data_IF_611333240146
#
_entry.id   IF_611333240146
#
_cell.length_a   1.000
_cell.length_b   1.000
_cell.length_c   1.000
_cell.angle_alpha   90.00
_cell.angle_beta   90.00
_cell.angle_gamma   90.00
#
_symmetry.space_group_name_H-M   'P 1'
#
loop_
_entity.id
_entity.type
_entity.pdbx_description
1 polymer ?
#
# COMPACT_ATOMS: atom_id res chain seq x y z
N UNK A 1 -4.81 -26.30 -31.78
CA UNK A 1 -3.61 -26.35 -30.88
C UNK A 1 -3.03 -25.15 -30.24
N UNK A 2 -3.35 -24.59 -28.94
CA UNK A 2 -3.25 -23.81 -28.69
C UNK A 2 -1.78 -22.87 -28.32
N UNK A 3 -1.80 -22.36 -28.95
CA UNK A 3 -0.19 -20.90 -28.93
C UNK A 3 0.10 -20.17 -27.49
N UNK A 4 0.27 -20.60 -26.59
CA UNK A 4 0.42 -19.73 -25.45
C UNK A 4 1.17 -19.00 -26.09
N UNK A 5 1.28 -17.80 -26.09
CA UNK A 5 2.21 -16.30 -26.29
C UNK A 5 3.11 -16.27 -24.95
N UNK A 6 3.90 -16.12 -25.40
CA UNK A 6 5.44 -16.40 -24.18
C UNK A 6 5.76 -14.88 -23.85
N UNK A 7 4.53 -14.20 -23.91
CA UNK A 7 4.72 -12.99 -23.02
C UNK A 7 4.58 -13.51 -21.18
N UNK A 8 5.67 -13.84 -20.73
CA UNK A 8 5.81 -13.76 -19.71
C UNK A 8 6.78 -12.86 -19.23
N UNK A 9 6.14 -11.32 -19.03
CA UNK A 9 7.34 -10.31 -19.11
C UNK A 9 8.54 -10.69 -18.13
N UNK A 10 9.59 -10.95 -18.95
CA UNK A 10 10.76 -10.77 -18.93
C UNK A 10 11.13 -9.90 -17.40
N UNK A 11 11.19 -10.32 -16.36
CA UNK A 11 10.79 -9.58 -15.00
C UNK A 11 11.97 -8.31 -14.95
N UNK A 12 11.99 -7.96 -15.53
CA UNK A 12 13.35 -6.98 -15.64
C UNK A 12 12.81 -5.41 -15.26
N UNK A 13 11.87 -5.44 -14.78
CA UNK A 13 11.40 -4.48 -13.82
C UNK A 13 11.82 -4.48 -12.66
N UNK A 14 12.71 -2.85 -11.96
CA UNK A 14 13.24 -2.74 -11.00
C UNK A 14 12.16 -3.39 -9.56
N UNK A 15 13.00 -4.26 -8.98
CA UNK A 15 12.08 -4.92 -7.69
C UNK A 15 11.28 -3.88 -6.87
N UNK A 16 11.41 -2.40 -6.69
CA UNK A 16 10.74 -1.67 -5.90
C UNK A 16 9.56 -1.74 -7.18
N UNK A 17 9.25 -1.75 -8.25
CA UNK A 17 8.01 -1.51 -9.10
C UNK A 17 7.15 -2.52 -8.98
N UNK A 18 7.92 -3.65 -8.69
CA UNK A 18 6.70 -4.97 -8.33
C UNK A 18 6.03 -4.99 -6.96
N UNK A 19 7.13 -4.39 -5.91
CA UNK A 19 6.30 -4.48 -4.60
C UNK A 19 5.37 -3.46 -4.66
N UNK A 20 5.91 -2.25 -4.91
CA UNK A 20 4.75 -1.29 -5.33
C UNK A 20 3.78 -1.59 -6.08
N UNK A 21 3.38 -2.10 -7.22
CA UNK A 21 2.53 -2.93 -8.18
C UNK A 21 1.52 -3.53 -6.90
N UNK A 22 2.06 -4.61 -6.61
CA UNK A 22 1.94 -5.74 -5.33
C UNK A 22 0.88 -4.91 -4.17
N UNK A 23 1.42 -3.65 -3.78
CA UNK A 23 0.43 -2.86 -2.64
C UNK A 23 -0.51 -2.94 -3.18
N UNK A 24 -0.53 -1.78 -4.51
CA UNK A 24 -1.83 -1.12 -5.23
C UNK A 24 -2.78 -1.64 -5.64
N UNK A 25 -2.14 -2.92 -5.93
CA UNK A 25 -3.01 -3.97 -6.51
C UNK A 25 -3.92 -5.02 -5.50
N UNK A 26 -3.38 -4.60 -4.26
CA UNK A 26 -3.65 -5.41 -3.11
C UNK A 26 -5.36 -5.32 -2.79
N UNK A 27 -6.01 -6.59 -2.54
CA UNK A 27 -7.44 -6.44 -2.89
C UNK A 27 -7.73 -6.82 -1.18
N UNK A 28 -6.92 -7.42 -0.67
CA UNK A 28 -7.65 -8.33 0.78
C UNK A 28 -6.37 -7.32 2.20
N UNK A 29 -7.74 -6.23 2.49
CA UNK A 29 -7.52 -5.54 3.48
C UNK A 29 -6.73 -5.75 4.59
N UNK A 30 -6.72 -7.25 4.69
CA UNK A 30 -5.89 -7.61 5.60
C UNK A 30 -4.41 -7.96 5.49
N UNK A 31 -4.19 -8.27 4.60
CA UNK A 31 -2.67 -8.02 3.68
C UNK A 31 -2.25 -7.00 3.44
N UNK A 32 -3.18 -6.11 2.75
CA UNK A 32 -2.64 -4.59 2.47
C UNK A 32 -1.67 -4.36 3.53
N UNK A 33 -1.76 -3.72 5.04
CA UNK A 33 -0.52 -2.90 5.66
C UNK A 33 0.53 -3.72 5.58
N UNK A 34 0.72 -5.04 5.72
CA UNK A 34 2.47 -5.85 5.61
C UNK A 34 2.93 -5.43 3.89
N UNK A 35 1.93 -5.21 2.74
CA UNK A 35 2.45 -5.05 1.06
C UNK A 35 2.54 -3.62 1.44
N UNK A 36 1.76 -2.61 1.78
CA UNK A 36 2.93 -1.13 1.84
C UNK A 36 4.03 -0.98 3.00
N UNK A 37 3.91 -1.68 3.30
CA UNK A 37 4.90 -1.89 4.84
C UNK A 37 6.59 -2.46 3.93
N UNK A 38 6.28 -3.53 2.73
CA UNK A 38 7.38 -4.45 2.07
C UNK A 38 7.70 -3.14 1.51
N UNK A 39 6.53 -2.81 0.17
CA UNK A 39 6.89 -1.98 -0.80
C UNK A 39 7.41 -0.38 -0.38
N UNK A 40 7.00 -0.18 1.04
CA UNK A 40 7.77 1.33 1.23
C UNK A 40 9.23 0.87 1.68
N UNK A 41 9.73 -0.14 2.15
CA UNK A 41 11.24 -0.59 2.69
C UNK A 41 12.08 -0.25 1.24
N UNK A 42 11.27 -1.22 0.39
CA UNK A 42 12.76 -1.39 -0.93
C UNK A 42 12.61 0.04 -1.48
N UNK A 43 11.15 0.89 -1.64
CA UNK A 43 11.58 2.24 -2.18
C UNK A 43 12.45 3.01 -1.46
N UNK A 44 12.66 2.98 -0.09
CA UNK A 44 13.52 3.67 0.73
C UNK A 44 14.89 3.08 -0.15
N UNK A 45 15.09 2.18 0.49
CA UNK A 45 16.26 1.11 0.02
C UNK A 45 17.00 2.03 -1.38
N UNK A 46 16.12 2.04 -2.32
CA UNK A 46 16.60 2.69 -3.57
C UNK A 46 16.40 4.09 -3.45
N UNK A 47 16.01 5.09 -3.28
CA UNK A 47 16.08 6.02 -3.03
C UNK A 47 17.12 6.42 -2.82
N UNK A 48 17.77 6.32 -1.69
CA UNK A 48 19.32 6.39 -0.90
C UNK A 48 20.20 5.78 -2.10
N UNK A 49 19.83 4.30 -2.49
CA UNK A 49 21.06 3.94 -3.76
C UNK A 49 21.20 4.98 -4.78
N UNK A 50 19.91 5.25 -5.14
CA UNK A 50 19.52 6.93 -6.52
C UNK A 50 19.86 7.81 -6.04
N UNK A 51 19.88 8.45 -4.82
CA UNK A 51 20.59 9.76 -4.46
C UNK A 51 21.98 9.67 -4.68
N UNK A 52 22.96 8.42 -4.70
CA UNK A 52 24.04 8.32 -4.67
C UNK A 52 25.07 8.14 -6.15
N UNK A 53 23.33 7.68 -6.96
CA UNK A 53 24.16 7.52 -8.42
C UNK A 53 23.36 8.49 -9.37
N UNK A 54 22.87 9.74 -8.50
CA UNK A 54 22.10 10.63 -9.61
C UNK A 54 21.26 10.95 -10.65
N UNK A 55 20.54 9.50 -10.56
CA UNK A 55 19.32 9.31 -11.47
C UNK A 55 18.25 9.76 -11.13
N UNK A 56 18.06 11.15 -11.87
CA UNK A 56 17.19 12.68 -10.92
C UNK A 56 15.78 11.45 -11.40
N UNK A 57 15.56 11.17 -12.59
CA UNK A 57 14.14 10.22 -13.43
C UNK A 57 13.73 9.33 -12.14
N UNK A 58 14.96 8.54 -11.70
CA UNK A 58 13.82 7.55 -11.05
C UNK A 58 13.55 7.94 -9.78
N UNK A 59 14.38 9.31 -8.93
CA UNK A 59 14.20 8.94 -7.86
C UNK A 59 12.84 10.17 -7.48
N UNK A 60 12.32 11.13 -8.84
CA UNK A 60 10.89 11.59 -8.72
C UNK A 60 9.88 10.26 -9.02
N UNK A 61 10.08 9.05 -9.58
CA UNK A 61 9.32 8.01 -9.67
C UNK A 61 8.86 6.93 -8.04
N UNK A 62 10.67 7.31 -7.20
CA UNK A 62 10.46 7.01 -6.31
C UNK A 62 9.76 7.38 -5.39
N UNK A 63 9.43 8.94 -5.36
CA UNK A 63 8.58 9.89 -4.41
C UNK A 63 7.50 9.73 -4.55
N UNK A 64 7.01 9.57 -5.76
CA UNK A 64 5.64 9.23 -6.30
C UNK A 64 5.14 7.89 -5.78
N UNK A 65 6.06 7.06 -5.99
CA UNK A 65 5.37 5.67 -5.33
C UNK A 65 4.85 5.81 -3.92
N UNK A 66 5.96 6.44 -2.99
CA UNK A 66 5.99 6.90 -1.56
C UNK A 66 4.36 7.55 -1.36
N UNK A 67 4.75 8.96 -1.81
CA UNK A 67 3.30 9.52 -1.57
C UNK A 67 2.12 8.62 -1.78
N UNK A 68 2.18 7.76 -3.01
CA UNK A 68 0.35 6.96 -3.23
C UNK A 68 0.75 5.75 -1.90
N UNK A 69 1.60 5.40 -1.66
CA UNK A 69 1.62 4.64 -0.40
C UNK A 69 1.15 4.86 0.61
N UNK A 70 1.45 6.41 0.88
CA UNK A 70 1.03 7.05 2.29
C UNK A 70 -0.75 7.51 2.37
N UNK A 71 -1.10 7.86 1.23
CA UNK A 71 -2.54 7.81 0.59
C UNK A 71 -3.16 6.99 0.95
N UNK A 72 -2.34 5.77 0.74
CA UNK A 72 -3.35 4.47 0.60
C UNK A 72 -3.30 3.44 1.70
N UNK A 73 -2.22 4.05 3.04
CA UNK A 73 -2.17 3.58 4.22
C UNK A 73 -2.88 4.43 5.29
N UNK A 74 -3.57 5.51 5.04
CA UNK A 74 -3.90 6.77 5.15
C UNK A 74 -6.05 6.31 4.70
N UNK A 75 -6.22 5.96 3.60
CA UNK A 75 -7.47 5.42 3.53
C UNK A 75 -7.66 3.90 4.35
N UNK A 76 -6.94 2.91 4.49
CA UNK A 76 -6.88 2.05 5.14
C UNK A 76 -7.27 2.34 6.54
N UNK A 77 -6.81 3.42 7.11
CA UNK A 77 -6.83 3.70 8.27
C UNK A 77 -8.11 4.18 8.61
N UNK A 78 -8.82 4.69 8.02
CA UNK A 78 -9.89 5.62 8.05
C UNK A 78 -11.57 4.11 7.80
N UNK A 79 -10.79 2.86 7.04
CA UNK A 79 -12.14 2.39 6.58
C UNK A 79 -12.06 1.24 7.57
N UNK A 80 -10.78 1.21 8.74
CA UNK A 80 -11.26 0.43 10.02
C UNK A 80 -12.15 1.05 10.69
N UNK A 81 -13.01 -0.13 11.48
CA UNK A 81 -14.36 0.54 11.87
C UNK A 81 -13.66 1.13 13.58
N UNK A 82 -13.80 2.42 13.66
CA UNK A 82 -13.13 2.90 15.04
C UNK A 82 -14.35 1.99 15.90
N UNK A 83 -14.53 1.80 17.05
CA UNK A 83 -15.12 1.10 17.84
C UNK A 83 -15.99 2.49 18.59
N UNK A 84 -17.26 2.94 18.08
CA UNK A 84 -18.05 3.46 18.07
C UNK A 84 -18.13 3.82 19.62
N UNK A 85 -17.95 4.92 20.22
CA UNK A 85 -18.27 4.99 21.92
C UNK A 85 -19.65 5.02 21.89
N UNK A 86 -20.98 4.24 21.66
CA UNK A 86 -21.93 4.19 21.66
C UNK A 86 -21.98 4.31 23.68
N UNK A 87 -22.86 5.81 24.01
CA UNK A 87 -24.02 5.28 24.90
C UNK A 87 -25.10 4.66 24.59
N UNK A 88 -24.91 3.70 24.53
CA UNK A 88 -26.63 3.11 24.63
C UNK A 88 -27.29 3.81 26.18
N UNK A 89 -28.15 4.20 25.37
CA UNK A 89 -29.57 4.66 25.90
C UNK A 89 -30.17 3.04 27.39
N UNK A 90 -30.28 3.24 27.94
CA UNK A 90 -31.42 2.63 29.28
C UNK A 90 -31.89 3.44 29.29
N UNK A 91 -33.03 3.69 29.37
CA UNK A 91 -34.25 3.00 29.76
C UNK A 91 -34.62 3.54 31.03
N UNK A 92 -36.11 4.35 30.88
CA UNK A 92 -36.72 4.37 32.14
C UNK A 92 -36.84 3.72 33.06
N UNK A 93 -36.92 3.94 34.32
CA UNK A 93 -38.05 3.20 35.29
C UNK A 93 -38.39 3.96 36.40
N UNK A 94 -39.67 4.49 36.48
CA UNK A 94 -40.70 5.08 37.22
C UNK A 94 -40.76 3.82 37.74
N UNK A 95 -40.75 3.62 39.43
CA UNK A 95 -41.95 4.04 40.72
C UNK A 95 -41.34 3.99 42.12
N UNK A 96 -42.74 5.16 42.32
CA UNK A 96 -44.13 4.26 42.73
C UNK A 96 -44.20 5.74 43.45
#
# INVERSE_FOLDING_TARGET
MAEVSKDVPSDNSPAWKRLYEAAVLELDNSKLPERIAEARRVIHDRAEETLAHSLLAEHRLLNNALHTLQILEAVVAREKPQPQSSPAATTGSIPA
#
